data_IF_859188985577
#
_entry.id   IF_859188985577
#
_cell.length_a   1.000
_cell.length_b   1.000
_cell.length_c   1.000
_cell.angle_alpha   90.00
_cell.angle_beta   90.00
_cell.angle_gamma   90.00
#
_symmetry.space_group_name_H-M   'P 1'
#
loop_
_entity.id
_entity.type
_entity.pdbx_description
1 polymer ?
#
# COMPACT_ATOMS: atom_id res chain seq x y z
N UNK A 1 10.79 19.37 -1.00
CA UNK A 1 10.43 18.61 -0.05
C UNK A 1 11.23 19.15 1.30
N UNK A 2 10.06 19.80 1.89
CA UNK A 2 10.79 20.39 3.16
C UNK A 2 11.64 19.74 4.30
N UNK A 3 12.93 20.08 4.54
CA UNK A 3 14.13 19.25 4.98
C UNK A 3 13.50 18.38 6.62
N UNK A 4 12.67 19.36 7.03
CA UNK A 4 11.73 18.82 8.01
C UNK A 4 11.22 17.58 8.15
N UNK A 5 10.78 17.67 7.07
CA UNK A 5 9.92 16.38 6.58
C UNK A 5 10.83 15.21 6.74
N UNK A 6 11.82 15.57 5.83
CA UNK A 6 12.65 14.43 5.35
C UNK A 6 13.46 13.64 6.68
N UNK A 7 14.02 14.73 7.36
CA UNK A 7 14.80 14.11 9.10
C UNK A 7 14.15 13.26 9.81
N UNK A 8 12.75 14.15 10.06
CA UNK A 8 11.60 12.74 10.76
C UNK A 8 11.35 11.95 10.55
N UNK A 9 11.18 11.21 8.88
CA UNK A 9 10.97 9.88 8.40
C UNK A 9 12.50 9.56 8.01
N UNK A 10 13.37 9.94 8.28
CA UNK A 10 14.72 9.41 8.18
C UNK A 10 14.76 8.55 9.56
N UNK A 11 14.43 8.83 10.57
CA UNK A 11 14.82 8.03 11.91
C UNK A 11 13.93 6.70 11.97
N UNK A 12 12.93 7.14 11.66
CA UNK A 12 11.39 6.10 10.99
C UNK A 12 11.81 5.26 10.64
N UNK A 13 12.44 5.54 9.46
CA UNK A 13 13.04 4.54 8.54
C UNK A 13 13.97 3.38 9.07
N UNK A 14 14.85 4.53 9.51
CA UNK A 14 15.98 3.46 9.91
C UNK A 14 15.81 2.49 11.08
N UNK A 15 14.76 3.14 11.92
CA UNK A 15 14.17 2.25 13.34
C UNK A 15 13.40 1.05 12.60
N UNK A 16 13.00 0.99 11.36
CA UNK A 16 11.95 -0.34 10.46
C UNK A 16 13.38 -1.11 10.21
N UNK A 17 14.53 -0.73 10.33
CA UNK A 17 15.88 -2.09 10.06
C UNK A 17 16.42 -2.41 8.67
N UNK A 18 16.01 -1.46 7.75
CA UNK A 18 16.53 -1.91 6.29
C UNK A 18 15.53 -1.78 5.34
N UNK A 19 13.82 -1.57 5.51
CA UNK A 19 12.72 -1.67 4.71
C UNK A 19 11.69 -2.39 5.38
N UNK A 20 10.43 -1.87 4.83
CA UNK A 20 9.16 -2.53 5.12
C UNK A 20 8.09 -2.31 4.50
N UNK A 21 7.11 -2.62 4.50
CA UNK A 21 5.81 -3.01 3.62
C UNK A 21 4.94 -2.00 4.35
N UNK A 22 4.38 -0.85 3.35
CA UNK A 22 3.91 -0.08 3.53
C UNK A 22 2.20 -0.27 3.06
N UNK A 23 1.25 -0.58 3.59
CA UNK A 23 0.08 -0.27 3.48
C UNK A 23 -0.96 0.62 3.56
N UNK A 24 -1.52 1.05 2.10
CA UNK A 24 -2.61 1.92 2.34
C UNK A 24 -3.97 1.53 2.21
N UNK A 25 -5.16 1.30 3.23
CA UNK A 25 -6.07 0.27 3.10
C UNK A 25 -7.38 1.65 2.85
N UNK A 26 -6.92 2.98 2.49
CA UNK A 26 -8.13 3.87 2.33
C UNK A 26 -9.43 3.21 1.37
N UNK A 27 -10.34 4.40 0.69
CA UNK A 27 -11.23 4.66 0.09
C UNK A 27 -11.05 5.20 -1.41
N UNK A 28 -11.05 4.62 -2.82
CA UNK A 28 -10.79 5.41 -3.66
C UNK A 28 -11.39 6.66 -3.74
N UNK A 29 -11.44 7.51 -5.40
CA UNK A 29 -12.19 8.75 -5.19
C UNK A 29 -13.26 8.58 -5.56
N UNK A 30 -13.82 7.05 -5.97
CA UNK A 30 -15.17 6.50 -6.26
C UNK A 30 -15.78 6.11 -4.83
N UNK A 31 -15.15 6.00 -4.18
CA UNK A 31 -15.85 5.43 -2.28
C UNK A 31 -15.75 4.18 -2.60
N UNK A 32 -15.19 3.13 -3.28
CA UNK A 32 -14.91 2.08 -2.74
C UNK A 32 -13.54 1.68 -2.09
N UNK A 33 -13.65 0.34 -1.33
CA UNK A 33 -13.09 -0.37 -0.22
C UNK A 33 -12.92 -1.91 -0.78
N UNK A 34 -11.76 -2.20 -0.36
CA UNK A 34 -11.22 -3.54 -0.24
C UNK A 34 -11.62 -3.84 0.55
N UNK A 35 -12.36 -4.89 1.17
CA UNK A 35 -12.66 -5.71 2.24
C UNK A 35 -11.41 -5.37 3.23
N UNK A 36 -12.01 -5.53 4.59
CA UNK A 36 -10.94 -5.61 5.74
C UNK A 36 -10.55 -6.94 5.46
N UNK A 37 -11.51 -8.20 5.58
CA UNK A 37 -10.90 -9.89 5.58
C UNK A 37 -9.68 -9.60 4.48
N UNK A 38 -9.86 -9.02 3.24
CA UNK A 38 -8.94 -9.17 2.67
C UNK A 38 -7.53 -8.82 2.76
N UNK A 39 -7.72 -7.69 3.16
CA UNK A 39 -6.46 -7.03 3.93
C UNK A 39 -5.98 -7.50 5.01
N UNK A 40 -6.83 -8.59 6.40
CA UNK A 40 -6.23 -9.32 7.00
C UNK A 40 -5.76 -10.47 6.22
N UNK A 41 -6.62 -11.05 5.59
CA UNK A 41 -5.37 -12.06 4.49
C UNK A 41 -3.85 -11.42 4.31
N UNK A 42 -3.94 -10.57 3.53
CA UNK A 42 -2.69 -10.29 3.09
C UNK A 42 -1.83 -9.80 4.07
N UNK A 43 -2.04 -9.30 5.41
CA UNK A 43 -1.39 -9.00 6.47
C UNK A 43 -0.80 -10.24 7.26
N UNK A 44 -1.37 -11.38 7.59
CA UNK A 44 -1.25 -12.71 7.94
C UNK A 44 -0.55 -13.10 7.17
N UNK A 45 -0.52 -13.37 5.82
CA UNK A 45 0.09 -13.79 4.74
C UNK A 45 1.89 -13.46 5.26
N UNK A 46 2.53 -11.91 5.14
CA UNK A 46 3.14 -11.40 5.15
C UNK A 46 3.80 -11.90 6.71
N UNK A 47 2.89 -11.58 7.79
CA UNK A 47 3.41 -12.16 9.02
C UNK A 47 4.09 -13.80 8.75
N UNK A 48 3.58 -14.46 8.93
CA UNK A 48 3.66 -15.99 8.82
C UNK A 48 5.20 -16.23 7.58
N UNK A 49 5.28 -15.62 6.40
CA UNK A 49 6.26 -15.80 5.55
C UNK A 49 7.60 -15.03 5.93
N UNK A 50 6.98 -13.72 6.15
CA UNK A 50 8.54 -12.98 6.84
C UNK A 50 8.44 -12.36 8.11
N UNK A 51 8.14 -12.83 9.39
CA UNK A 51 7.89 -12.01 10.63
C UNK A 51 8.60 -11.34 10.73
N UNK A 52 9.75 -10.90 10.68
CA UNK A 52 10.77 -10.17 10.88
C UNK A 52 10.96 -8.72 9.86
N UNK A 53 9.81 -8.47 8.70
CA UNK A 53 9.95 -7.59 7.98
C UNK A 53 8.52 -6.92 8.40
N UNK A 54 8.94 -5.07 8.91
CA UNK A 54 7.52 -4.19 9.53
C UNK A 54 6.55 -4.10 8.21
N UNK A 55 5.44 -4.35 8.94
CA UNK A 55 4.09 -4.20 8.46
C UNK A 55 3.91 -2.68 9.13
N UNK A 56 3.62 -1.76 7.93
CA UNK A 56 2.83 -0.07 8.49
C UNK A 56 1.89 0.00 7.61
N UNK A 57 0.69 0.49 8.40
CA UNK A 57 -0.42 0.81 8.11
C UNK A 57 -0.32 2.60 7.97
N UNK A 58 -0.84 3.30 6.86
CA UNK A 58 -0.81 4.54 6.41
C UNK A 58 -2.22 4.88 7.30
N UNK A 59 -2.33 5.93 8.62
CA UNK A 59 -3.00 6.49 9.12
C UNK A 59 -3.51 7.87 8.12
N UNK A 60 -4.85 8.26 7.72
CA UNK A 60 -5.33 9.37 6.82
C UNK A 60 -6.37 9.55 7.39
N UNK A 61 -7.66 10.32 6.99
CA UNK A 61 -8.96 11.13 7.44
C UNK A 61 -9.49 9.97 6.47
N UNK A 62 -8.83 9.29 5.27
CA UNK A 62 -9.49 8.39 4.37
C UNK A 62 -9.34 7.01 4.93
N UNK A 63 -8.33 6.66 5.37
CA UNK A 63 -8.35 5.24 6.21
C UNK A 63 -8.69 5.14 7.17
N UNK A 64 -8.85 6.17 8.03
CA UNK A 64 -9.26 5.54 9.86
C UNK A 64 -9.88 4.59 10.48
N UNK A 65 -10.96 4.19 9.69
CA UNK A 65 -11.75 3.47 9.84
C UNK A 65 -11.28 2.25 9.58
N UNK A 66 -10.65 2.04 8.50
CA UNK A 66 -10.20 0.64 7.98
C UNK A 66 -8.89 0.27 8.83
N UNK A 67 -7.67 1.40 9.36
CA UNK A 67 -6.97 1.18 10.33
C UNK A 67 -6.96 0.87 11.39
N UNK A 68 -8.66 1.42 12.20
CA UNK A 68 -9.18 0.66 13.34
C UNK A 68 -9.26 -0.54 13.42
N UNK A 69 -10.16 -0.83 12.19
CA UNK A 69 -10.91 -2.53 12.23
C UNK A 69 -9.27 -3.33 12.09
N UNK A 70 -8.32 -3.24 11.16
CA UNK A 70 -7.65 -4.02 11.24
C UNK A 70 -6.19 -4.22 12.58
N UNK A 71 -5.94 -2.89 13.24
CA UNK A 71 -5.52 -2.89 14.18
C UNK A 71 -6.04 -3.39 15.55
N UNK A 72 -7.47 -3.65 15.60
CA UNK A 72 -8.40 -4.25 16.49
C UNK A 72 -8.32 -5.67 16.57
N UNK A 73 -7.87 -6.37 14.94
CA UNK A 73 -8.21 -7.65 14.64
C UNK A 73 -6.59 -8.35 14.38
N UNK A 74 -5.45 -7.58 14.57
CA UNK A 74 -4.21 -7.73 14.57
C UNK A 74 -3.35 -7.14 15.55
N UNK A 75 -3.37 -6.62 16.64
CA UNK A 75 -2.55 -6.48 18.05
C UNK A 75 -1.20 -6.05 17.02
N UNK A 76 -0.45 -5.03 17.64
CA UNK A 76 0.79 -5.13 17.09
C UNK A 76 1.44 -4.33 15.86
N UNK A 77 0.11 -4.17 14.73
CA UNK A 77 0.68 -3.34 13.51
C UNK A 77 1.20 -1.91 14.07
N UNK A 78 1.78 -1.62 12.99
CA UNK A 78 2.60 -0.08 13.30
C UNK A 78 1.70 0.77 12.57
N UNK A 79 1.49 1.62 13.00
CA UNK A 79 0.66 2.71 12.83
C UNK A 79 1.19 4.01 12.45
N UNK A 80 1.25 4.88 11.33
CA UNK A 80 1.60 6.30 11.18
C UNK A 80 0.98 7.37 10.27
N UNK A 81 1.46 8.21 10.96
CA UNK A 81 -0.16 9.17 10.41
C UNK A 81 0.46 10.31 10.07
N UNK A 82 0.71 10.71 8.58
CA UNK A 82 1.61 11.62 8.18
C UNK A 82 0.60 12.74 8.28
N UNK A 83 1.15 14.07 8.69
CA UNK A 83 0.77 14.89 8.53
C UNK A 83 0.73 16.11 7.28
N UNK A 84 1.28 15.93 6.50
CA UNK A 84 1.91 16.05 4.94
C UNK A 84 1.70 15.09 4.00
N UNK A 85 1.67 15.71 2.82
CA UNK A 85 2.12 14.74 1.37
C UNK A 85 3.34 14.49 0.93
N UNK A 86 4.26 15.18 1.84
CA UNK A 86 5.76 15.13 2.15
C UNK A 86 6.24 14.04 2.87
N UNK A 87 5.58 14.38 3.87
CA UNK A 87 5.90 12.64 5.01
C UNK A 87 5.49 11.73 4.47
N UNK A 88 4.01 11.67 3.51
CA UNK A 88 3.72 10.23 3.04
C UNK A 88 4.34 10.20 1.85
N UNK A 89 4.99 11.25 1.00
CA UNK A 89 5.31 10.87 0.08
C UNK A 89 7.69 9.83 0.84
N UNK A 90 7.97 10.58 1.81
CA UNK A 90 8.68 9.86 2.20
C UNK A 90 8.61 8.87 2.99
N UNK A 91 7.44 8.66 3.51
CA UNK A 91 6.95 7.13 4.03
C UNK A 91 7.20 6.20 2.78
N UNK A 92 6.48 6.42 1.86
CA UNK A 92 6.30 5.99 0.50
C UNK A 92 8.27 5.58 -0.02
N UNK A 93 9.08 6.28 0.16
CA UNK A 93 10.40 6.29 -0.59
C UNK A 93 11.13 5.32 0.09
N UNK A 94 11.26 4.97 1.50
CA UNK A 94 11.50 4.25 2.18
C UNK A 94 10.96 2.80 2.57
N UNK A 95 10.05 2.56 1.79
CA UNK A 95 9.26 1.07 1.86
C UNK A 95 10.44 0.65 0.72
N UNK A 96 10.11 -0.78 1.02
CA UNK A 96 10.13 -2.09 -0.04
C UNK A 96 9.24 -2.47 -0.95
N UNK A 97 7.77 -1.87 -0.68
CA UNK A 97 6.22 -2.01 -1.46
C UNK A 97 5.46 -1.37 -1.02
N UNK A 98 4.86 -0.59 -1.27
CA UNK A 98 3.78 0.07 -1.55
C UNK A 98 2.64 -1.07 -1.69
N UNK A 99 1.69 -1.71 -0.68
CA UNK A 99 0.14 -2.11 -1.42
C UNK A 99 -1.05 -0.91 -1.45
N UNK A 100 -1.43 -0.41 -2.50
CA UNK A 100 -2.96 0.49 -2.13
C UNK A 100 -3.56 -0.08 -3.02
N UNK A 101 -4.66 0.45 -2.54
CA UNK A 101 -6.06 1.13 -3.58
C UNK A 101 -5.56 1.96 -4.80
N UNK A 102 -6.50 1.75 -5.54
CA UNK A 102 -6.41 2.93 -6.72
C UNK A 102 -6.28 4.69 -6.29
N UNK A 103 -5.67 5.24 -5.44
CA UNK A 103 -5.68 6.29 -5.02
C UNK A 103 -4.18 6.94 -4.93
N UNK A 104 -4.10 8.49 -4.99
CA UNK A 104 -2.69 9.10 -4.66
C UNK A 104 -1.36 8.01 -4.19
N UNK A 105 -1.39 7.51 -3.05
CA UNK A 105 0.09 6.93 -2.97
C UNK A 105 0.63 5.81 -4.09
N UNK A 106 -0.22 5.52 -4.97
CA UNK A 106 0.15 5.13 -6.07
C UNK A 106 1.21 5.43 -7.33
N UNK A 107 0.17 7.53 -6.87
CA UNK A 107 0.84 7.60 -7.96
C UNK A 107 2.18 8.50 -7.78
N UNK A 108 2.42 8.35 -6.00
CA UNK A 108 3.79 9.03 -5.24
C UNK A 108 4.31 8.13 -5.90
N UNK A 109 4.42 6.84 -5.42
CA UNK A 109 5.11 5.09 -5.63
C UNK A 109 5.84 5.54 -6.78
N UNK A 110 5.29 5.34 -7.93
CA UNK A 110 5.17 5.52 -9.39
C UNK A 110 6.47 6.46 -9.61
N UNK A 111 6.47 7.81 -9.23
CA UNK A 111 6.75 9.06 -9.33
C UNK A 111 8.70 9.08 -8.09
N UNK A 112 8.52 8.32 -6.99
CA UNK A 112 9.71 7.79 -6.32
C UNK A 112 10.11 6.74 -6.93
N UNK A 113 9.53 6.03 -7.95
CA UNK A 113 10.47 4.89 -8.40
C UNK A 113 10.39 3.58 -7.34
N UNK A 114 9.01 3.71 -6.50
CA UNK A 114 9.31 2.79 -5.43
C UNK A 114 8.25 1.36 -5.56
N UNK A 115 8.63 0.09 -5.74
CA UNK A 115 7.88 -0.89 -6.18
C UNK A 115 5.89 -0.63 -5.43
N UNK A 116 5.44 -1.22 -5.99
CA UNK A 116 3.85 -0.88 -5.80
C UNK A 116 3.36 -1.94 -6.41
N UNK A 117 2.20 -2.34 -5.55
CA UNK A 117 0.65 -3.00 -5.96
C UNK A 117 -0.32 -2.71 -5.61
N UNK A 118 -1.11 -1.80 -6.61
CA UNK A 118 -2.33 -1.06 -6.91
C UNK A 118 -3.17 -2.43 -6.99
N UNK A 119 -4.25 -2.27 -6.31
CA UNK A 119 -5.69 -3.08 -6.24
C UNK A 119 -6.67 -1.63 -7.05
N UNK A 120 -7.21 -2.44 -8.19
CA UNK A 120 -7.99 -1.83 -9.10
C UNK A 120 -9.77 -2.39 -9.17
N UNK A 121 -10.61 -1.98 -8.70
CA UNK A 121 -12.20 -2.32 -9.06
C UNK A 121 -12.53 -2.16 -10.74
N UNK A 122 -12.23 -0.94 -11.25
CA UNK A 122 -12.26 -1.26 -12.92
C UNK A 122 -10.88 -1.21 -13.69
N UNK A 123 -10.50 -1.78 -14.45
CA UNK A 123 -9.57 -1.99 -15.37
C UNK A 123 -9.66 -0.23 -15.88
N UNK A 124 -8.70 0.57 -14.91
CA UNK A 124 -8.95 1.97 -15.87
C UNK A 124 -7.58 2.10 -16.27
N UNK A 125 -7.63 1.21 -17.81
CA UNK A 125 -6.39 1.47 -18.60
C UNK A 125 -5.72 2.82 -18.49
N UNK A 126 -6.41 3.92 -18.12
CA UNK A 126 -5.54 5.11 -17.81
C UNK A 126 -5.18 5.88 -16.48
N UNK A 127 -5.66 4.86 -15.70
CA UNK A 127 -4.53 4.48 -14.10
C UNK A 127 -3.07 4.62 -14.47
N UNK A 128 -3.19 3.17 -14.38
CA UNK A 128 -1.46 2.57 -14.43
C UNK A 128 -0.60 3.02 -15.44
N UNK A 129 -0.83 3.07 -16.78
CA UNK A 129 -0.35 3.42 -18.13
C UNK A 129 -0.41 5.14 -18.07
N UNK A 130 -0.81 5.76 -17.35
CA UNK A 130 -1.00 7.06 -17.08
C UNK A 130 0.40 7.40 -16.30
N UNK A 131 0.05 6.76 -14.83
CA UNK A 131 1.30 6.72 -13.46
C UNK A 131 2.45 6.47 -14.41
N UNK A 132 2.52 5.75 -15.12
CA UNK A 132 3.74 4.73 -15.93
C UNK A 132 4.12 4.74 -16.96
N UNK A 133 4.30 6.15 -17.53
CA UNK A 133 4.23 5.86 -19.31
C UNK A 133 4.88 5.46 -19.86
N UNK A 134 6.10 4.62 -19.09
CA UNK A 134 7.91 4.13 -19.56
C UNK A 134 8.28 3.09 -19.31
N UNK A 135 6.98 1.86 -19.21
CA UNK A 135 6.93 0.32 -18.96
C UNK A 135 8.68 0.30 -17.46
N UNK A 136 7.79 1.27 -16.37
CA UNK A 136 8.71 1.13 -14.97
C UNK A 136 7.74 -0.05 -14.54
N UNK A 137 8.33 -1.52 -14.17
CA UNK A 137 8.38 -2.89 -14.14
C UNK A 137 7.93 -2.83 -12.50
N UNK A 138 7.59 -1.24 -11.92
CA UNK A 138 7.84 -1.36 -10.09
C UNK A 138 6.21 -0.89 -10.22
N UNK A 139 5.52 -0.62 -11.11
CA UNK A 139 3.82 -0.65 -10.46
C UNK A 139 3.09 -1.78 -11.42
N UNK A 140 2.59 -2.69 -10.08
CA UNK A 140 1.87 -4.09 -10.74
C UNK A 140 0.36 -3.64 -9.83
N UNK A 141 0.01 -4.03 -11.19
CA UNK A 141 -1.98 -3.83 -10.65
C UNK A 141 -2.60 -4.88 -10.80
N UNK A 142 -3.25 -5.12 -9.63
CA UNK A 142 -4.04 -6.59 -9.51
C UNK A 142 -5.70 -5.77 -9.85
N UNK A 143 -6.53 -6.28 -11.07
CA UNK A 143 -7.18 -5.71 -11.47
C UNK A 143 -8.95 -6.64 -11.16
N UNK A 144 -9.87 -5.78 -10.64
CA UNK A 144 -11.28 -7.10 -10.31
C UNK A 144 -11.66 -7.99 -11.08
N UNK A 145 -12.05 -9.42 -11.43
CA UNK A 145 -12.97 -9.34 -12.62
C UNK A 145 -14.45 -9.26 -12.69
N UNK A 146 -15.28 -8.64 -11.80
CA UNK A 146 -16.19 -7.93 -11.56
C UNK A 146 -16.42 -6.03 -12.26
N UNK A 147 -14.90 -5.73 -12.00
CA UNK A 147 -14.94 -4.08 -11.75
C UNK A 147 -15.46 -3.19 -9.92
N UNK A 148 -15.51 -4.31 -8.85
CA UNK A 148 -15.74 -4.08 -7.80
C UNK A 148 -14.32 -4.45 -6.87
N UNK A 149 -14.19 -3.45 -6.45
CA UNK A 149 -12.72 -4.09 -5.42
C UNK A 149 -12.49 -4.93 -4.46
N UNK A 150 -14.43 -5.12 -4.05
CA UNK A 150 -14.65 -6.11 -2.96
C UNK A 150 -14.38 -7.80 -3.43
N UNK A 151 -14.44 -7.76 -4.92
CA UNK A 151 -14.36 -9.36 -5.84
C UNK A 151 -12.97 -9.81 -5.76
N UNK A 152 -12.08 -8.87 -5.09
CA UNK A 152 -10.73 -8.99 -5.59
C UNK A 152 -9.69 -10.11 -4.63
N UNK A 153 -9.89 -11.05 -5.03
CA UNK A 153 -9.79 -12.49 -4.03
C UNK A 153 -8.29 -12.18 -3.45
N UNK A 154 -8.05 -12.35 -2.21
CA UNK A 154 -6.64 -11.52 -1.69
C UNK A 154 -5.55 -13.03 -2.20
N UNK A 155 -5.92 -14.01 -2.78
CA UNK A 155 -4.55 -14.96 -2.89
C UNK A 155 -4.27 -14.72 -4.13
N UNK A 156 -5.10 -14.13 -4.81
CA UNK A 156 -4.87 -13.04 -6.18
C UNK A 156 -3.69 -12.24 -6.05
N UNK A 157 -3.66 -10.92 -4.87
CA UNK A 157 -2.96 -10.14 -4.46
C UNK A 157 -1.47 -10.77 -4.25
N UNK A 158 -1.81 -12.12 -3.31
CA UNK A 158 -0.64 -12.36 -2.46
C UNK A 158 -0.14 -13.31 -3.77
N UNK A 159 -0.21 -13.91 -4.58
CA UNK A 159 0.31 -14.07 -5.81
C UNK A 159 1.41 -13.20 -6.66
N UNK A 160 0.89 -12.26 -6.89
CA UNK A 160 1.07 -11.07 -7.32
C UNK A 160 2.35 -10.61 -6.42
N UNK A 161 2.40 -10.38 -5.55
CA UNK A 161 3.59 -9.69 -3.93
C UNK A 161 4.26 -11.28 -4.21
N UNK A 162 4.13 -12.66 -3.75
CA UNK A 162 5.24 -13.38 -3.96
C UNK A 162 5.83 -13.93 -4.97
N UNK A 163 5.48 -12.98 -6.58
CA UNK A 163 5.43 -13.86 -7.80
C UNK A 163 5.66 -15.11 -7.90
N UNK A 164 4.14 -15.34 -7.42
CA UNK A 164 3.63 -16.93 -8.00
C UNK A 164 2.76 -17.23 -9.01
N UNK A 165 3.04 -17.85 -10.27
CA UNK A 165 2.20 -17.89 -11.12
C UNK A 165 0.71 -17.97 -10.68
N UNK A 166 0.02 -17.42 -11.26
CA UNK A 166 -1.46 -17.24 -11.05
C UNK A 166 -2.19 -18.59 -11.68
#
# INVERSE_FOLDING_TARGET
>A
MPQADIAAMESLTAALGGGYVLIYPGTTAAGEIFPTEGWLAILKDFQQRQPELPLVLVQTPATASQTAALTAALPGLQVITPETIGQTAALIAGANLLVSIDSYPLALAAALKVYALGLFGKARETSVAALDPGENDRLVAVVSPTGSLADIPPDKVLKQIWSEEA
#
